data_IF_457676284765
#
_entry.id   IF_457676284765
#
_cell.length_a   1.000
_cell.length_b   1.000
_cell.length_c   1.000
_cell.angle_alpha   90.00
_cell.angle_beta   90.00
_cell.angle_gamma   90.00
#
_symmetry.space_group_name_H-M   'P 1'
#
loop_
_entity.id
_entity.type
_entity.pdbx_description
1 polymer ?
2 polymer ?
3 polymer ?
4 non-polymer ?
5 non-polymer ?
6 water ?
#
loop_
_entity_poly.entity_id
_entity_poly.type
_entity_poly.pdbx_seq_one_letter_code
_entity_poly.pdbx_strand_id
2 'polydeoxyribonucleotide' '(DC)(DC)(DT)(DC)(DA)(DC)(DT)(DA)(DG)(DC)(DG)(DC)(DC)(DC)(DC)(DC)(DT)(DG)(DC)(DT)(DG)(DG)(DC)' ?
3 'polydeoxyribonucleotide' '(DG)(DC)(DC)(DA)(DG)(DC)(DA)(DG)(DG)(DG)(DG)(DG)(DC)(DG)(DC)(DT)(DA)(DG)(DT)(DG)(DA)(DG)(DG)' ?
#
# COMPACT_ATOMS: atom_id res chain seq x y z
N UNK A 3 -12.29 19.77 19.72
CA UNK A 3 -11.59 20.24 18.53
C UNK A 3 -12.53 21.04 17.64
N UNK A 4 -12.50 22.36 17.81
CA UNK A 4 -13.32 23.25 16.98
C UNK A 4 -12.96 23.09 15.51
N UNK A 5 -13.95 22.78 14.69
CA UNK A 5 -13.72 22.44 13.29
C UNK A 5 -14.59 23.29 12.39
N UNK A 6 -14.21 23.32 11.11
CA UNK A 6 -15.00 24.05 10.11
C UNK A 6 -16.29 23.33 9.77
N UNK A 7 -16.28 21.99 9.83
CA UNK A 7 -17.45 21.15 9.60
C UNK A 7 -17.95 21.19 8.16
N UNK A 8 -17.39 22.10 7.34
CA UNK A 8 -17.74 22.12 5.93
C UNK A 8 -17.15 20.90 5.22
N UNK A 9 -15.83 20.73 5.31
CA UNK A 9 -15.18 19.48 4.95
C UNK A 9 -14.75 18.69 6.19
N UNK A 10 -15.13 19.17 7.38
CA UNK A 10 -14.90 18.47 8.65
C UNK A 10 -13.41 18.27 8.92
N UNK A 11 -12.62 19.31 8.72
CA UNK A 11 -11.21 19.25 9.07
C UNK A 11 -11.04 19.48 10.56
N UNK A 12 -10.39 18.53 11.23
CA UNK A 12 -10.15 18.60 12.66
C UNK A 12 -8.84 19.31 12.94
N UNK A 13 -8.89 20.38 13.73
CA UNK A 13 -7.72 21.23 13.98
C UNK A 13 -7.52 21.40 15.47
N UNK A 14 -6.45 20.83 16.05
CA UNK A 14 -6.15 21.12 17.45
C UNK A 14 -5.74 22.56 17.69
N UNK A 15 -4.92 23.13 16.82
CA UNK A 15 -4.52 24.52 16.97
C UNK A 15 -5.66 25.46 16.58
N UNK A 16 -5.44 26.75 16.80
CA UNK A 16 -6.47 27.77 16.61
C UNK A 16 -6.32 28.50 15.28
N UNK A 17 -5.17 29.14 15.04
CA UNK A 17 -5.00 29.94 13.83
C UNK A 17 -5.08 29.10 12.57
N UNK A 18 -4.73 27.81 12.67
CA UNK A 18 -4.83 26.93 11.51
C UNK A 18 -6.28 26.63 11.14
N UNK A 19 -7.22 26.81 12.08
CA UNK A 19 -8.62 26.62 11.77
C UNK A 19 -9.16 27.76 10.92
N UNK A 20 -8.88 29.01 11.32
CA UNK A 20 -9.31 30.15 10.54
C UNK A 20 -8.59 30.22 9.21
N UNK A 21 -7.35 29.70 9.14
CA UNK A 21 -6.64 29.66 7.87
C UNK A 21 -7.26 28.65 6.91
N UNK A 22 -7.78 27.55 7.43
CA UNK A 22 -8.44 26.56 6.58
C UNK A 22 -9.77 27.06 6.06
N UNK A 23 -10.46 27.93 6.81
CA UNK A 23 -11.72 28.50 6.34
C UNK A 23 -11.53 29.33 5.08
N UNK A 24 -10.34 29.89 4.88
CA UNK A 24 -10.04 30.68 3.70
C UNK A 24 -9.70 29.83 2.48
N UNK A 25 -9.68 28.51 2.61
CA UNK A 25 -9.35 27.62 1.50
C UNK A 25 -10.57 26.91 0.91
N UNK A 26 -11.74 27.03 1.55
CA UNK A 26 -12.94 26.39 1.02
C UNK A 26 -13.40 27.09 -0.25
N UNK A 27 -13.67 28.39 -0.17
CA UNK A 27 -14.14 29.16 -1.32
C UNK A 27 -13.65 30.59 -1.14
N UNK A 28 -12.55 30.92 -1.81
CA UNK A 28 -11.98 32.27 -1.74
C UNK A 28 -11.39 32.63 -3.10
N UNK A 29 -11.41 33.92 -3.40
CA UNK A 29 -10.85 34.41 -4.64
C UNK A 29 -9.32 34.38 -4.57
N UNK A 30 -8.68 34.84 -5.64
CA UNK A 30 -7.23 34.90 -5.74
C UNK A 30 -6.82 36.36 -5.87
N UNK A 31 -6.66 37.07 -4.76
CA UNK A 31 -6.35 38.51 -4.84
C UNK A 31 -4.94 38.80 -5.34
N UNK A 32 -3.94 38.11 -4.78
CA UNK A 32 -2.55 38.32 -5.15
C UNK A 32 -2.35 37.84 -6.58
N UNK A 33 -2.35 38.77 -7.52
CA UNK A 33 -2.26 38.45 -8.94
C UNK A 33 -0.87 38.77 -9.45
N UNK A 34 -0.27 37.81 -10.17
CA UNK A 34 1.00 38.05 -10.84
C UNK A 34 0.77 38.94 -12.05
N UNK A 35 1.70 39.87 -12.28
CA UNK A 35 1.57 40.84 -13.36
C UNK A 35 2.32 40.42 -14.62
N UNK A 36 3.30 39.52 -14.51
CA UNK A 36 3.95 38.98 -15.70
C UNK A 36 2.99 38.10 -16.49
N UNK A 37 2.55 37.00 -15.89
CA UNK A 37 1.54 36.15 -16.49
C UNK A 37 0.17 36.55 -15.96
N UNK A 38 -0.86 35.79 -16.32
CA UNK A 38 -2.21 36.08 -15.89
C UNK A 38 -2.69 35.26 -14.71
N UNK A 39 -1.81 34.59 -13.99
CA UNK A 39 -2.20 33.73 -12.88
C UNK A 39 -2.19 34.50 -11.58
N UNK A 40 -3.18 34.22 -10.73
CA UNK A 40 -3.30 34.83 -9.42
C UNK A 40 -3.24 33.76 -8.34
N UNK A 41 -2.99 34.20 -7.11
CA UNK A 41 -2.78 33.28 -5.99
C UNK A 41 -3.53 33.79 -4.77
N UNK A 42 -3.57 32.95 -3.73
CA UNK A 42 -4.32 33.23 -2.53
C UNK A 42 -3.49 33.95 -1.47
N UNK A 43 -2.25 33.53 -1.24
CA UNK A 43 -1.40 34.09 -0.21
C UNK A 43 -0.19 34.77 -0.83
N UNK A 44 0.47 35.61 -0.03
CA UNK A 44 1.66 36.31 -0.50
C UNK A 44 2.80 35.34 -0.74
N UNK A 45 2.91 34.30 0.10
CA UNK A 45 4.00 33.35 -0.04
C UNK A 45 3.89 32.54 -1.33
N UNK A 46 2.66 32.22 -1.73
CA UNK A 46 2.48 31.52 -3.01
C UNK A 46 2.82 32.42 -4.19
N UNK A 47 2.57 33.72 -4.07
CA UNK A 47 2.95 34.65 -5.13
C UNK A 47 4.46 34.88 -5.14
N UNK A 48 5.08 34.96 -3.96
CA UNK A 48 6.52 35.15 -3.89
C UNK A 48 7.26 33.95 -4.48
N UNK A 49 6.77 32.74 -4.23
CA UNK A 49 7.40 31.56 -4.83
C UNK A 49 7.18 31.53 -6.33
N UNK A 50 6.02 31.98 -6.80
CA UNK A 50 5.76 32.02 -8.23
C UNK A 50 6.71 32.98 -8.93
N UNK A 51 6.97 34.13 -8.31
CA UNK A 51 7.91 35.09 -8.89
C UNK A 51 9.33 34.56 -8.88
N UNK A 52 9.68 33.71 -7.91
CA UNK A 52 11.00 33.09 -7.91
C UNK A 52 11.15 32.13 -9.08
N UNK A 53 10.07 31.48 -9.49
CA UNK A 53 10.15 30.62 -10.67
C UNK A 53 10.33 31.43 -11.94
N UNK A 54 9.83 32.67 -11.96
CA UNK A 54 10.06 33.54 -13.12
C UNK A 54 11.53 33.93 -13.23
N UNK A 55 12.17 34.22 -12.10
CA UNK A 55 13.55 34.70 -12.09
C UNK A 55 14.57 33.59 -11.86
N UNK A 56 14.13 32.39 -11.52
CA UNK A 56 15.07 31.33 -11.22
C UNK A 56 15.77 31.48 -9.88
N UNK A 57 15.25 32.32 -8.99
CA UNK A 57 15.85 32.50 -7.67
C UNK A 57 15.52 31.28 -6.80
N UNK A 58 16.57 30.62 -6.29
CA UNK A 58 16.43 29.39 -5.52
C UNK A 58 17.17 29.56 -4.20
N UNK A 59 16.50 30.06 -3.16
CA UNK A 59 17.20 30.29 -1.89
C UNK A 59 17.55 29.02 -1.16
N UNK A 60 16.74 27.97 -1.27
CA UNK A 60 16.99 26.71 -0.57
C UNK A 60 18.07 25.95 -1.33
N UNK A 61 19.30 26.00 -0.81
CA UNK A 61 20.44 25.34 -1.43
C UNK A 61 20.74 24.02 -0.73
N UNK A 62 21.06 23.00 -1.52
CA UNK A 62 21.37 21.69 -0.96
C UNK A 62 22.77 21.69 -0.38
N UNK A 63 22.95 21.23 0.87
CA UNK A 63 24.31 21.20 1.45
C UNK A 63 25.17 20.05 0.95
N UNK A 64 24.61 19.10 0.20
CA UNK A 64 25.37 17.94 -0.25
C UNK A 64 25.76 18.00 -1.72
N UNK A 65 25.11 18.86 -2.51
CA UNK A 65 25.47 19.01 -3.92
C UNK A 65 25.18 20.45 -4.34
N UNK A 66 25.39 20.73 -5.63
CA UNK A 66 25.27 22.09 -6.15
C UNK A 66 23.84 22.54 -6.36
N UNK A 67 22.87 21.64 -6.28
CA UNK A 67 21.51 21.99 -6.66
C UNK A 67 20.86 22.90 -5.62
N UNK A 68 19.95 23.74 -6.10
CA UNK A 68 19.17 24.64 -5.24
C UNK A 68 17.72 24.62 -5.71
N UNK A 69 16.82 25.02 -4.82
CA UNK A 69 15.40 24.89 -5.09
C UNK A 69 14.66 26.13 -4.57
N UNK A 70 13.47 26.35 -5.14
CA UNK A 70 12.67 27.52 -4.77
C UNK A 70 12.06 27.34 -3.39
N UNK A 71 11.38 26.22 -3.18
CA UNK A 71 10.70 25.95 -1.92
C UNK A 71 11.49 24.95 -1.09
N UNK A 72 11.14 24.88 0.20
CA UNK A 72 11.79 23.93 1.10
C UNK A 72 11.34 22.51 0.82
N UNK A 73 10.11 22.33 0.31
CA UNK A 73 9.63 20.99 0.03
C UNK A 73 10.39 20.32 -1.11
N UNK A 74 10.75 21.10 -2.14
CA UNK A 74 11.54 20.55 -3.23
C UNK A 74 12.93 20.13 -2.76
N UNK A 75 13.49 20.84 -1.78
CA UNK A 75 14.79 20.46 -1.24
C UNK A 75 14.69 19.17 -0.42
N UNK A 76 13.60 19.00 0.30
CA UNK A 76 13.42 17.78 1.11
C UNK A 76 13.29 16.57 0.19
N UNK A 77 12.46 16.66 -0.85
CA UNK A 77 12.27 15.53 -1.75
C UNK A 77 13.56 15.21 -2.48
N UNK A 78 14.35 16.22 -2.82
CA UNK A 78 15.64 15.98 -3.47
C UNK A 78 16.58 15.22 -2.56
N UNK A 79 16.61 15.56 -1.27
CA UNK A 79 17.48 14.86 -0.33
C UNK A 79 17.07 13.40 -0.17
N UNK A 80 15.76 13.12 -0.25
CA UNK A 80 15.31 11.73 -0.19
C UNK A 80 15.68 10.95 -1.45
N UNK A 81 15.86 11.63 -2.58
CA UNK A 81 16.20 10.96 -3.82
C UNK A 81 17.70 10.72 -3.97
N UNK A 82 18.53 11.67 -3.53
CA UNK A 82 19.96 11.63 -3.84
C UNK A 82 20.86 11.48 -2.63
N UNK A 83 20.35 11.64 -1.41
CA UNK A 83 21.24 11.69 -0.25
C UNK A 83 20.78 10.74 0.85
N UNK A 84 19.64 11.04 1.49
CA UNK A 84 19.17 10.20 2.59
C UNK A 84 18.59 8.88 2.11
N UNK A 85 18.06 8.84 0.88
CA UNK A 85 17.46 7.63 0.31
C UNK A 85 16.32 7.11 1.17
N UNK A 86 15.56 8.03 1.77
CA UNK A 86 14.41 7.70 2.58
C UNK A 86 13.19 7.53 1.68
N UNK A 87 12.60 6.34 1.69
CA UNK A 87 11.45 5.99 0.86
C UNK A 87 10.28 5.66 1.78
N UNK A 88 9.43 6.64 2.09
CA UNK A 88 8.39 6.41 3.11
C UNK A 88 7.20 5.58 2.62
N UNK A 89 7.00 5.47 1.32
CA UNK A 89 5.83 4.80 0.76
C UNK A 89 6.27 3.46 0.19
N UNK A 90 5.82 2.38 0.83
CA UNK A 90 6.27 1.03 0.54
C UNK A 90 5.13 0.19 0.01
N UNK A 91 5.47 -0.75 -0.88
CA UNK A 91 4.49 -1.67 -1.43
C UNK A 91 4.19 -2.78 -0.44
N UNK A 92 2.93 -3.19 -0.38
CA UNK A 92 2.51 -4.26 0.52
C UNK A 92 2.62 -5.64 -0.11
N UNK A 93 2.96 -5.72 -1.41
CA UNK A 93 3.07 -7.00 -2.10
C UNK A 93 4.50 -7.40 -2.40
N UNK A 94 5.44 -6.47 -2.40
CA UNK A 94 6.85 -6.78 -2.58
C UNK A 94 7.68 -5.80 -1.76
N UNK A 95 8.99 -5.82 -1.96
CA UNK A 95 9.90 -4.98 -1.20
C UNK A 95 10.11 -3.61 -1.83
N UNK A 96 9.33 -3.25 -2.84
CA UNK A 96 9.51 -1.97 -3.51
C UNK A 96 9.07 -0.83 -2.61
N UNK A 97 9.78 0.29 -2.71
CA UNK A 97 9.44 1.51 -1.98
C UNK A 97 9.87 2.70 -2.82
N UNK A 98 9.15 3.81 -2.65
CA UNK A 98 9.42 5.01 -3.43
C UNK A 98 9.32 6.23 -2.53
N UNK A 99 9.87 7.34 -3.02
CA UNK A 99 9.84 8.59 -2.28
C UNK A 99 8.46 9.24 -2.35
N UNK A 100 7.76 9.10 -3.48
CA UNK A 100 6.49 9.76 -3.69
C UNK A 100 5.36 8.75 -3.81
N UNK A 101 4.14 9.21 -3.53
CA UNK A 101 2.97 8.33 -3.53
C UNK A 101 2.64 7.88 -4.94
N UNK A 102 2.63 8.82 -5.89
CA UNK A 102 2.22 8.50 -7.25
C UNK A 102 3.18 7.49 -7.89
N UNK A 103 4.45 7.50 -7.50
CA UNK A 103 5.38 6.49 -7.99
C UNK A 103 4.98 5.11 -7.50
N UNK A 104 4.58 5.00 -6.23
CA UNK A 104 4.15 3.71 -5.70
C UNK A 104 2.84 3.26 -6.35
N UNK A 105 1.92 4.20 -6.60
CA UNK A 105 0.68 3.83 -7.27
C UNK A 105 0.93 3.35 -8.69
N UNK A 106 1.92 3.94 -9.37
CA UNK A 106 2.31 3.45 -10.68
C UNK A 106 2.88 2.04 -10.57
N UNK A 107 3.63 1.76 -9.49
CA UNK A 107 4.15 0.42 -9.27
C UNK A 107 3.04 -0.58 -8.99
N UNK A 108 2.03 -0.18 -8.21
CA UNK A 108 0.95 -1.10 -7.86
C UNK A 108 0.19 -1.52 -9.11
N UNK A 109 0.04 -0.60 -10.07
CA UNK A 109 -0.67 -0.94 -11.30
C UNK A 109 0.08 -1.95 -12.15
N UNK A 110 1.38 -2.15 -11.90
CA UNK A 110 2.08 -3.26 -12.53
C UNK A 110 1.69 -4.60 -11.89
N UNK A 111 1.38 -4.60 -10.59
CA UNK A 111 0.89 -5.81 -9.95
C UNK A 111 -0.52 -6.14 -10.43
N UNK A 112 -1.39 -5.14 -10.50
CA UNK A 112 -2.80 -5.35 -10.82
C UNK A 112 -3.08 -5.33 -12.32
N UNK A 113 -2.22 -4.73 -13.12
CA UNK A 113 -2.48 -4.60 -14.54
C UNK A 113 -3.48 -3.53 -14.91
N UNK A 114 -3.85 -2.66 -13.97
CA UNK A 114 -4.80 -1.60 -14.26
C UNK A 114 -4.24 -0.64 -15.29
N UNK A 115 -5.00 -0.42 -16.37
CA UNK A 115 -4.62 0.48 -17.46
C UNK A 115 -5.73 1.50 -17.63
N UNK A 116 -5.70 2.60 -16.86
CA UNK A 116 -6.81 3.57 -16.89
C UNK A 116 -6.67 4.67 -17.93
N UNK A 117 -5.58 4.73 -18.68
CA UNK A 117 -5.35 5.78 -19.66
C UNK A 117 -5.50 5.19 -21.06
N UNK A 118 -6.71 5.28 -21.61
CA UNK A 118 -7.02 4.69 -22.90
C UNK A 118 -6.63 5.63 -24.03
N UNK A 119 -6.02 5.05 -25.07
CA UNK A 119 -5.73 5.82 -26.27
C UNK A 119 -7.03 6.06 -27.05
N UNK A 120 -7.18 7.29 -27.54
CA UNK A 120 -8.39 7.70 -28.24
C UNK A 120 -8.39 7.30 -29.72
N UNK A 121 -7.30 6.72 -30.21
CA UNK A 121 -7.21 6.33 -31.62
C UNK A 121 -7.05 4.83 -31.84
N UNK A 122 -6.71 4.07 -30.81
CA UNK A 122 -6.60 2.62 -30.94
C UNK A 122 -6.94 1.99 -29.59
N UNK A 123 -6.82 0.67 -29.53
CA UNK A 123 -7.20 -0.09 -28.34
C UNK A 123 -6.16 -0.06 -27.24
N UNK A 124 -5.02 0.62 -27.45
CA UNK A 124 -3.96 0.62 -26.45
C UNK A 124 -4.37 1.41 -25.22
N UNK A 125 -3.90 0.96 -24.06
CA UNK A 125 -4.10 1.64 -22.80
C UNK A 125 -2.85 1.44 -21.94
N UNK A 126 -2.41 2.49 -21.27
CA UNK A 126 -1.17 2.48 -20.51
C UNK A 126 -1.46 2.63 -19.02
N UNK A 127 -0.44 2.33 -18.21
CA UNK A 127 -0.50 2.48 -16.77
C UNK A 127 -0.02 3.85 -16.29
N UNK A 128 0.49 4.68 -17.20
CA UNK A 128 1.02 5.99 -16.85
C UNK A 128 0.60 6.99 -17.92
N UNK A 129 0.44 8.26 -17.51
CA UNK A 129 0.06 9.30 -18.46
C UNK A 129 1.15 9.55 -19.49
N UNK A 130 2.42 9.54 -19.05
CA UNK A 130 3.52 9.75 -19.98
C UNK A 130 3.58 8.64 -21.03
N UNK A 131 3.36 7.39 -20.62
CA UNK A 131 3.44 6.28 -21.55
C UNK A 131 2.41 6.41 -22.66
N UNK A 132 1.23 6.96 -22.35
CA UNK A 132 0.24 7.21 -23.38
C UNK A 132 0.71 8.31 -24.34
N UNK A 133 1.32 9.36 -23.80
CA UNK A 133 1.82 10.44 -24.64
C UNK A 133 2.95 9.95 -25.55
N UNK A 134 3.84 9.10 -25.01
CA UNK A 134 4.87 8.50 -25.86
C UNK A 134 4.25 7.60 -26.92
N UNK A 135 3.15 6.93 -26.59
CA UNK A 135 2.47 6.08 -27.56
C UNK A 135 1.84 6.90 -28.68
N UNK A 136 1.42 8.13 -28.40
CA UNK A 136 0.77 8.95 -29.41
C UNK A 136 1.70 9.31 -30.56
N UNK A 137 3.02 9.21 -30.35
CA UNK A 137 3.96 9.46 -31.44
C UNK A 137 3.84 8.43 -32.55
N UNK A 138 3.32 7.24 -32.24
CA UNK A 138 3.10 6.23 -33.28
C UNK A 138 1.99 6.66 -34.25
N UNK A 139 1.02 7.43 -33.76
CA UNK A 139 -0.06 7.90 -34.62
C UNK A 139 0.27 9.22 -35.33
N UNK A 140 1.11 10.05 -34.72
CA UNK A 140 1.44 11.36 -35.28
C UNK A 140 2.73 11.38 -36.08
N UNK A 141 3.56 10.34 -35.95
CA UNK A 141 4.82 10.32 -36.67
C UNK A 141 5.84 11.32 -36.18
N UNK A 142 5.68 11.84 -34.97
CA UNK A 142 6.62 12.82 -34.44
C UNK A 142 7.93 12.15 -34.07
N UNK A 143 9.04 12.81 -34.41
CA UNK A 143 10.39 12.34 -34.10
C UNK A 143 11.12 13.46 -33.38
N UNK A 144 10.97 13.56 -32.06
CA UNK A 144 11.51 14.74 -31.35
C UNK A 144 13.02 14.71 -31.15
N UNK A 145 13.66 13.55 -31.24
CA UNK A 145 15.08 13.41 -30.90
C UNK A 145 15.91 13.28 -32.17
N UNK A 146 17.02 14.01 -32.21
CA UNK A 146 17.86 14.09 -33.40
C UNK A 146 19.30 13.74 -33.03
N UNK A 147 19.93 12.90 -33.85
CA UNK A 147 21.33 12.56 -33.65
C UNK A 147 22.21 13.78 -33.93
N UNK A 148 23.08 14.11 -32.98
CA UNK A 148 23.91 15.30 -33.11
C UNK A 148 25.07 15.11 -34.09
N UNK A 149 25.18 13.95 -34.73
CA UNK A 149 26.27 13.65 -35.66
C UNK A 149 25.77 13.62 -37.10
N UNK A 150 24.84 12.72 -37.42
CA UNK A 150 24.31 12.60 -38.77
C UNK A 150 22.94 13.24 -38.94
N UNK A 151 22.39 13.82 -37.87
CA UNK A 151 21.12 14.56 -37.94
C UNK A 151 19.95 13.65 -38.34
N UNK A 152 20.00 12.40 -37.89
CA UNK A 152 18.88 11.49 -38.06
C UNK A 152 17.93 11.62 -36.87
N UNK A 153 16.64 11.42 -37.15
CA UNK A 153 15.60 11.64 -36.16
C UNK A 153 15.03 10.32 -35.67
N UNK A 154 14.56 10.31 -34.42
CA UNK A 154 14.04 9.11 -33.78
C UNK A 154 12.84 9.48 -32.93
N UNK A 155 12.00 8.47 -32.65
CA UNK A 155 10.79 8.70 -31.86
C UNK A 155 11.05 8.64 -30.36
N UNK A 156 12.12 7.97 -29.93
CA UNK A 156 12.45 7.88 -28.51
C UNK A 156 13.92 8.22 -28.32
N UNK A 157 14.24 8.69 -27.11
CA UNK A 157 15.62 9.10 -26.82
C UNK A 157 16.54 7.90 -26.69
N UNK A 158 16.05 6.81 -26.09
CA UNK A 158 16.87 5.62 -25.97
C UNK A 158 17.25 5.02 -27.30
N UNK A 159 16.34 5.13 -28.29
CA UNK A 159 16.67 4.67 -29.63
C UNK A 159 17.80 5.49 -30.23
N UNK A 160 17.83 6.80 -29.97
CA UNK A 160 18.91 7.64 -30.46
C UNK A 160 20.24 7.25 -29.83
N UNK A 161 20.25 6.93 -28.53
CA UNK A 161 21.49 6.54 -27.88
C UNK A 161 22.02 5.22 -28.44
N UNK A 162 21.13 4.26 -28.70
CA UNK A 162 21.55 3.02 -29.35
C UNK A 162 22.10 3.28 -30.74
N UNK A 163 21.51 4.25 -31.46
CA UNK A 163 22.01 4.61 -32.78
C UNK A 163 23.43 5.13 -32.72
N UNK A 164 23.73 5.99 -31.73
CA UNK A 164 25.07 6.55 -31.62
C UNK A 164 26.07 5.45 -31.26
N UNK A 165 25.65 4.48 -30.44
CA UNK A 165 26.55 3.41 -30.04
C UNK A 165 26.88 2.48 -31.20
N UNK A 166 25.87 2.10 -31.97
CA UNK A 166 26.04 1.08 -33.01
C UNK A 166 26.54 1.64 -34.34
N UNK A 167 26.53 2.96 -34.53
CA UNK A 167 26.92 3.54 -35.81
C UNK A 167 28.01 4.60 -35.72
N UNK A 168 28.20 5.24 -34.57
CA UNK A 168 29.18 6.32 -34.45
C UNK A 168 30.27 6.04 -33.41
N UNK A 169 30.20 4.91 -32.71
CA UNK A 169 31.20 4.55 -31.71
C UNK A 169 32.14 3.49 -32.28
N UNK A 170 33.43 3.72 -32.16
CA UNK A 170 34.44 2.82 -32.72
C UNK A 170 34.86 1.78 -31.70
N UNK A 171 35.16 0.58 -32.20
CA UNK A 171 35.63 -0.55 -31.38
C UNK A 171 34.64 -0.88 -30.27
N UNK A 172 33.45 -1.32 -30.69
CA UNK A 172 32.40 -1.74 -29.78
C UNK A 172 32.41 -3.26 -29.70
N UNK A 173 32.44 -3.79 -28.48
CA UNK A 173 32.46 -5.24 -28.29
C UNK A 173 31.17 -5.85 -28.81
N UNK A 174 31.32 -6.84 -29.69
CA UNK A 174 30.17 -7.52 -30.30
C UNK A 174 29.96 -8.88 -29.66
N UNK A 175 28.76 -9.42 -29.89
CA UNK A 175 28.35 -10.69 -29.29
C UNK A 175 28.60 -11.84 -30.26
N UNK A 176 29.07 -12.95 -29.72
CA UNK A 176 29.36 -14.14 -30.50
C UNK A 176 28.44 -15.26 -30.05
N UNK A 177 27.86 -15.97 -31.00
CA UNK A 177 26.96 -17.07 -30.66
C UNK A 177 27.75 -18.19 -30.00
N UNK A 178 27.29 -18.72 -28.86
CA UNK A 178 28.04 -19.79 -28.20
C UNK A 178 28.03 -21.11 -28.96
N UNK A 179 27.11 -21.29 -29.92
CA UNK A 179 26.97 -22.56 -30.62
C UNK A 179 27.46 -22.54 -32.06
N UNK A 180 27.54 -21.37 -32.69
CA UNK A 180 28.07 -21.27 -34.04
C UNK A 180 28.95 -20.03 -34.13
N UNK A 181 29.74 -19.96 -35.20
CA UNK A 181 30.67 -18.85 -35.39
C UNK A 181 29.95 -17.69 -36.09
N UNK A 182 29.06 -17.05 -35.34
CA UNK A 182 28.25 -15.95 -35.84
C UNK A 182 28.44 -14.74 -34.93
N UNK A 183 28.84 -13.62 -35.51
CA UNK A 183 29.07 -12.38 -34.78
C UNK A 183 27.82 -11.50 -34.91
N UNK A 184 27.36 -10.97 -33.79
CA UNK A 184 26.14 -10.18 -33.73
C UNK A 184 26.40 -8.93 -32.91
N UNK A 185 25.90 -7.78 -33.41
CA UNK A 185 26.20 -6.51 -32.77
C UNK A 185 25.35 -6.30 -31.52
N UNK A 186 24.03 -6.44 -31.63
CA UNK A 186 23.13 -6.14 -30.53
C UNK A 186 22.77 -7.41 -29.76
N UNK A 187 22.69 -7.29 -28.43
CA UNK A 187 22.39 -8.43 -27.59
C UNK A 187 21.02 -9.02 -27.90
N UNK A 188 20.03 -8.16 -28.17
CA UNK A 188 18.70 -8.65 -28.50
C UNK A 188 18.69 -9.40 -29.81
N UNK A 189 19.51 -8.99 -30.78
CA UNK A 189 19.61 -9.75 -32.02
C UNK A 189 20.27 -11.11 -31.78
N UNK A 190 21.15 -11.21 -30.79
CA UNK A 190 21.64 -12.52 -30.39
C UNK A 190 20.52 -13.37 -29.81
N UNK A 191 19.61 -12.74 -29.06
CA UNK A 191 18.48 -13.47 -28.52
C UNK A 191 17.57 -14.02 -29.62
N UNK A 192 17.36 -13.23 -30.67
CA UNK A 192 16.58 -13.70 -31.81
C UNK A 192 17.29 -14.86 -32.50
N UNK A 193 18.60 -14.74 -32.71
CA UNK A 193 19.35 -15.80 -33.38
C UNK A 193 19.32 -17.11 -32.59
N UNK A 194 19.35 -17.01 -31.26
CA UNK A 194 19.29 -18.20 -30.43
C UNK A 194 17.91 -18.87 -30.50
N UNK A 195 16.85 -18.08 -30.62
CA UNK A 195 15.50 -18.64 -30.70
C UNK A 195 15.17 -19.18 -32.08
N UNK A 196 15.93 -18.81 -33.11
CA UNK A 196 15.65 -19.25 -34.49
C UNK A 196 16.41 -20.54 -34.81
N UNK A 197 17.73 -20.46 -34.88
CA UNK A 197 18.56 -21.56 -35.35
C UNK A 197 19.07 -22.45 -34.21
N UNK A 198 18.57 -22.26 -32.98
CA UNK A 198 19.03 -23.09 -31.87
C UNK A 198 17.92 -23.49 -30.92
N UNK A 199 16.65 -23.25 -31.28
CA UNK A 199 15.51 -23.60 -30.45
C UNK A 199 15.61 -23.01 -29.04
N UNK D 3 -31.01 21.88 17.32
CA UNK D 3 -30.11 20.83 17.74
C UNK D 3 -29.56 21.10 19.13
N UNK D 4 -29.64 20.11 20.00
CA UNK D 4 -29.14 20.24 21.36
C UNK D 4 -27.62 20.15 21.38
N UNK D 5 -27.04 20.48 22.54
CA UNK D 5 -25.60 20.43 22.72
C UNK D 5 -25.29 20.08 24.17
N UNK D 6 -24.32 19.20 24.36
CA UNK D 6 -23.90 18.79 25.70
C UNK D 6 -22.81 19.71 26.21
N UNK D 7 -22.95 20.12 27.47
CA UNK D 7 -22.01 21.04 28.10
C UNK D 7 -20.84 20.33 28.75
N UNK D 8 -20.64 19.04 28.48
CA UNK D 8 -19.54 18.27 29.06
C UNK D 8 -18.63 17.64 28.03
N UNK D 9 -19.09 17.40 26.81
CA UNK D 9 -18.26 16.76 25.79
C UNK D 9 -18.53 17.29 24.39
N UNK D 10 -19.25 18.41 24.24
CA UNK D 10 -19.56 19.00 22.95
C UNK D 10 -20.28 18.02 22.03
N UNK D 11 -21.22 17.28 22.60
CA UNK D 11 -22.02 16.30 21.86
C UNK D 11 -23.33 16.94 21.42
N UNK D 12 -23.67 16.77 20.14
CA UNK D 12 -24.87 17.34 19.57
C UNK D 12 -25.81 16.23 19.09
N UNK D 13 -27.11 16.47 19.23
CA UNK D 13 -28.12 15.52 18.81
C UNK D 13 -29.44 16.26 18.62
N UNK D 14 -30.25 15.89 17.62
CA UNK D 14 -31.51 16.62 17.42
C UNK D 14 -32.52 16.39 18.52
N UNK D 15 -32.68 15.15 18.98
CA UNK D 15 -33.66 14.84 20.01
C UNK D 15 -33.14 15.20 21.40
N UNK D 16 -34.04 15.13 22.37
CA UNK D 16 -33.71 15.37 23.77
C UNK D 16 -33.69 14.11 24.62
N UNK D 17 -34.49 13.10 24.26
CA UNK D 17 -34.45 11.84 24.99
C UNK D 17 -33.12 11.12 24.80
N UNK D 18 -32.54 11.22 23.60
CA UNK D 18 -31.20 10.68 23.37
C UNK D 18 -30.12 11.50 24.06
N UNK D 19 -30.40 12.77 24.36
CA UNK D 19 -29.44 13.59 25.09
C UNK D 19 -29.36 13.18 26.55
N UNK D 20 -30.50 12.80 27.14
CA UNK D 20 -30.49 12.31 28.52
C UNK D 20 -29.78 10.97 28.62
N UNK D 21 -29.89 10.12 27.59
CA UNK D 21 -29.16 8.87 27.57
C UNK D 21 -27.66 9.10 27.39
N UNK D 22 -27.29 10.19 26.73
CA UNK D 22 -25.88 10.53 26.57
C UNK D 22 -25.22 10.83 27.91
N UNK D 23 -25.98 11.35 28.88
CA UNK D 23 -25.44 11.59 30.21
C UNK D 23 -25.02 10.30 30.90
N UNK D 24 -25.57 9.16 30.48
CA UNK D 24 -25.16 7.89 31.05
C UNK D 24 -23.76 7.48 30.60
N UNK D 25 -23.22 8.10 29.55
CA UNK D 25 -21.86 7.79 29.13
C UNK D 25 -20.82 8.51 29.97
N UNK D 26 -21.17 9.68 30.54
CA UNK D 26 -20.27 10.39 31.42
C UNK D 26 -20.18 9.74 32.79
N UNK D 27 -21.21 9.00 33.21
CA UNK D 27 -21.20 8.29 34.49
C UNK D 27 -20.90 6.82 34.28
N UNK D 28 -20.07 6.26 35.16
CA UNK D 28 -19.72 4.85 35.11
C UNK D 28 -20.66 3.97 35.93
N UNK D 29 -21.83 4.49 36.30
CA UNK D 29 -22.79 3.73 37.09
C UNK D 29 -23.45 2.67 36.22
N UNK D 30 -23.34 1.41 36.64
CA UNK D 30 -23.93 0.29 35.90
C UNK D 30 -24.85 -0.47 36.85
N UNK D 31 -26.16 -0.28 36.76
CA UNK D 31 -27.07 -0.91 37.73
C UNK D 31 -27.30 -2.39 37.49
N UNK D 32 -27.52 -2.77 36.23
CA UNK D 32 -27.86 -4.15 35.90
C UNK D 32 -26.62 -5.03 35.99
N UNK D 33 -26.64 -6.00 36.89
CA UNK D 33 -25.51 -6.89 37.12
C UNK D 33 -25.87 -8.32 36.75
N UNK D 34 -24.85 -9.07 36.34
CA UNK D 34 -25.01 -10.48 36.03
C UNK D 34 -24.82 -11.32 37.29
N UNK D 35 -25.65 -12.34 37.46
CA UNK D 35 -25.58 -13.19 38.64
C UNK D 35 -24.69 -14.42 38.42
N UNK D 36 -24.20 -14.64 37.21
CA UNK D 36 -23.30 -15.74 36.93
C UNK D 36 -21.83 -15.35 37.11
N UNK D 37 -21.45 -14.18 36.62
CA UNK D 37 -20.12 -13.62 36.80
C UNK D 37 -20.23 -12.30 37.55
N UNK D 38 -19.09 -11.67 37.79
CA UNK D 38 -19.05 -10.43 38.54
C UNK D 38 -19.23 -9.17 37.72
N UNK D 39 -19.56 -9.29 36.44
CA UNK D 39 -19.66 -8.13 35.57
C UNK D 39 -21.07 -7.56 35.61
N UNK D 40 -21.15 -6.22 35.59
CA UNK D 40 -22.42 -5.50 35.59
C UNK D 40 -22.52 -4.62 34.36
N UNK D 41 -23.75 -4.40 33.90
CA UNK D 41 -24.02 -3.66 32.69
C UNK D 41 -24.93 -2.47 32.98
N UNK D 42 -25.26 -1.72 31.93
CA UNK D 42 -26.02 -0.48 32.06
C UNK D 42 -27.42 -0.56 31.49
N UNK D 43 -27.67 -1.46 30.53
CA UNK D 43 -28.97 -1.60 29.90
C UNK D 43 -29.43 -3.05 29.98
N UNK D 44 -30.75 -3.23 30.04
CA UNK D 44 -31.32 -4.58 30.10
C UNK D 44 -30.92 -5.38 28.86
N UNK D 45 -30.90 -4.72 27.70
CA UNK D 45 -30.51 -5.41 26.47
C UNK D 45 -29.05 -5.84 26.51
N UNK D 46 -28.19 -5.04 27.15
CA UNK D 46 -26.79 -5.41 27.29
C UNK D 46 -26.63 -6.62 28.20
N UNK D 47 -27.44 -6.70 29.25
CA UNK D 47 -27.35 -7.84 30.17
C UNK D 47 -27.89 -9.11 29.52
N UNK D 48 -28.96 -9.00 28.75
CA UNK D 48 -29.51 -10.18 28.09
C UNK D 48 -28.55 -10.76 27.07
N UNK D 49 -27.83 -9.90 26.34
CA UNK D 49 -26.83 -10.40 25.40
C UNK D 49 -25.68 -11.09 26.14
N UNK D 50 -25.29 -10.54 27.28
CA UNK D 50 -24.23 -11.17 28.07
C UNK D 50 -24.66 -12.55 28.57
N UNK D 51 -25.92 -12.67 29.02
CA UNK D 51 -26.42 -13.98 29.45
C UNK D 51 -26.48 -14.96 28.29
N UNK D 52 -26.72 -14.48 27.07
CA UNK D 52 -26.73 -15.37 25.91
C UNK D 52 -25.34 -15.93 25.63
N UNK D 53 -24.29 -15.14 25.90
CA UNK D 53 -22.93 -15.62 25.67
C UNK D 53 -22.53 -16.68 26.70
N UNK D 54 -23.14 -16.64 27.88
CA UNK D 54 -22.85 -17.67 28.89
C UNK D 54 -23.41 -19.03 28.48
N UNK D 55 -24.49 -19.04 27.71
CA UNK D 55 -25.18 -20.29 27.37
C UNK D 55 -25.10 -20.65 25.89
N UNK D 56 -24.55 -19.78 25.05
CA UNK D 56 -24.52 -20.04 23.63
C UNK D 56 -25.80 -19.70 22.89
N UNK D 57 -26.69 -18.93 23.50
CA UNK D 57 -27.93 -18.53 22.85
C UNK D 57 -27.62 -17.50 21.77
N UNK D 58 -28.05 -17.79 20.54
CA UNK D 58 -27.79 -16.94 19.38
C UNK D 58 -29.08 -16.75 18.61
N UNK D 59 -29.86 -15.73 18.95
CA UNK D 59 -31.18 -15.57 18.31
C UNK D 59 -31.12 -15.08 16.87
N UNK D 60 -30.02 -14.48 16.44
CA UNK D 60 -29.90 -13.97 15.08
C UNK D 60 -29.26 -15.03 14.20
N UNK D 61 -30.05 -15.64 13.33
CA UNK D 61 -29.60 -16.70 12.45
C UNK D 61 -29.28 -16.17 11.07
N UNK D 62 -28.31 -16.81 10.40
CA UNK D 62 -27.94 -16.44 9.05
C UNK D 62 -28.76 -17.23 8.05
N UNK D 63 -29.60 -16.59 7.22
CA UNK D 63 -30.35 -17.35 6.21
C UNK D 63 -29.51 -17.89 5.07
N UNK D 64 -28.20 -17.66 5.08
CA UNK D 64 -27.34 -18.08 3.98
C UNK D 64 -26.55 -19.33 4.31
N UNK D 65 -25.62 -19.22 5.26
CA UNK D 65 -24.72 -20.31 5.61
C UNK D 65 -25.14 -21.04 6.88
N UNK D 66 -26.34 -20.77 7.40
CA UNK D 66 -26.89 -21.46 8.56
C UNK D 66 -26.00 -21.26 9.80
N UNK D 67 -25.56 -20.03 10.01
CA UNK D 67 -24.84 -19.65 11.21
C UNK D 67 -25.72 -18.76 12.09
N UNK D 68 -25.35 -18.67 13.35
CA UNK D 68 -26.13 -17.94 14.34
C UNK D 68 -25.22 -17.04 15.16
N UNK D 69 -25.77 -15.91 15.62
CA UNK D 69 -25.03 -14.92 16.36
C UNK D 69 -25.92 -14.33 17.46
N UNK D 70 -25.27 -13.73 18.46
CA UNK D 70 -26.00 -13.19 19.60
C UNK D 70 -26.69 -11.88 19.22
N UNK D 71 -25.93 -10.91 18.72
CA UNK D 71 -26.47 -9.61 18.37
C UNK D 71 -26.68 -9.51 16.86
N UNK D 72 -27.44 -8.48 16.47
CA UNK D 72 -27.75 -8.29 15.05
C UNK D 72 -26.50 -7.86 14.27
N UNK D 73 -25.64 -7.05 14.88
CA UNK D 73 -24.45 -6.59 14.19
C UNK D 73 -23.48 -7.70 13.86
N UNK D 74 -23.40 -8.72 14.71
CA UNK D 74 -22.52 -9.85 14.42
C UNK D 74 -22.93 -10.57 13.15
N UNK D 75 -24.24 -10.68 12.91
CA UNK D 75 -24.73 -11.28 11.67
C UNK D 75 -24.51 -10.33 10.48
N UNK D 76 -24.74 -9.03 10.69
CA UNK D 76 -24.54 -8.06 9.63
C UNK D 76 -23.09 -8.07 9.16
N UNK D 77 -22.15 -8.11 10.09
CA UNK D 77 -20.74 -8.18 9.73
C UNK D 77 -20.40 -9.53 9.10
N UNK D 78 -21.08 -10.60 9.52
CA UNK D 78 -20.84 -11.92 8.93
C UNK D 78 -21.23 -11.95 7.47
N UNK D 79 -22.37 -11.34 7.12
CA UNK D 79 -22.78 -11.30 5.72
C UNK D 79 -21.79 -10.49 4.88
N UNK D 80 -21.28 -9.39 5.44
CA UNK D 80 -20.29 -8.60 4.72
C UNK D 80 -18.96 -9.32 4.56
N UNK D 81 -18.70 -10.34 5.37
CA UNK D 81 -17.45 -11.08 5.29
C UNK D 81 -17.50 -12.23 4.31
N UNK D 82 -18.63 -12.95 4.25
CA UNK D 82 -18.71 -14.17 3.45
C UNK D 82 -19.87 -14.20 2.47
N UNK D 83 -20.70 -13.15 2.41
CA UNK D 83 -21.85 -13.17 1.52
C UNK D 83 -21.99 -11.85 0.77
N UNK D 84 -22.27 -10.77 1.50
CA UNK D 84 -22.44 -9.47 0.86
C UNK D 84 -21.13 -8.96 0.28
N UNK D 85 -20.01 -9.25 0.95
CA UNK D 85 -18.68 -8.79 0.54
C UNK D 85 -18.63 -7.27 0.40
N UNK D 86 -19.39 -6.56 1.23
CA UNK D 86 -19.42 -5.11 1.21
C UNK D 86 -18.28 -4.60 2.10
N UNK D 87 -17.28 -3.96 1.47
CA UNK D 87 -16.11 -3.45 2.17
C UNK D 87 -16.11 -1.92 2.09
N UNK D 88 -16.67 -1.24 3.09
CA UNK D 88 -16.75 0.23 3.01
C UNK D 88 -15.42 0.95 3.21
N UNK D 89 -14.42 0.28 3.79
CA UNK D 89 -13.14 0.90 4.09
C UNK D 89 -12.14 0.53 2.99
N UNK D 90 -11.87 1.46 2.09
CA UNK D 90 -10.93 1.27 1.00
C UNK D 90 -9.60 1.95 1.33
N UNK D 91 -8.51 1.36 0.84
CA UNK D 91 -7.20 1.96 0.97
C UNK D 91 -7.02 3.07 -0.05
N UNK D 92 -6.35 4.15 0.36
CA UNK D 92 -6.18 5.30 -0.52
C UNK D 92 -5.05 5.11 -1.52
N UNK D 93 -4.14 4.16 -1.28
CA UNK D 93 -3.01 3.93 -2.17
C UNK D 93 -3.23 2.76 -3.13
N UNK D 94 -3.64 1.61 -2.62
CA UNK D 94 -3.93 0.46 -3.46
C UNK D 94 -5.43 0.19 -3.47
N UNK D 95 -5.82 -0.87 -4.18
CA UNK D 95 -7.22 -1.25 -4.31
C UNK D 95 -7.72 -2.11 -3.17
N UNK D 96 -6.95 -2.23 -2.08
CA UNK D 96 -7.35 -3.08 -0.97
C UNK D 96 -8.54 -2.48 -0.24
N UNK D 97 -9.43 -3.36 0.23
CA UNK D 97 -10.58 -2.94 1.02
C UNK D 97 -10.89 -4.04 2.04
N UNK D 98 -11.40 -3.62 3.18
CA UNK D 98 -11.70 -4.53 4.28
C UNK D 98 -13.08 -4.24 4.83
N UNK D 99 -13.62 -5.22 5.57
CA UNK D 99 -14.92 -5.05 6.20
C UNK D 99 -14.84 -4.16 7.42
N UNK D 100 -13.78 -4.32 8.22
CA UNK D 100 -13.60 -3.54 9.43
C UNK D 100 -12.50 -2.50 9.23
N UNK D 101 -12.59 -1.40 9.98
CA UNK D 101 -11.62 -0.32 9.83
C UNK D 101 -10.29 -0.71 10.47
N UNK D 102 -10.31 -1.52 11.53
CA UNK D 102 -9.06 -1.92 12.17
C UNK D 102 -8.21 -2.77 11.24
N UNK D 103 -8.85 -3.57 10.38
CA UNK D 103 -8.08 -4.33 9.39
C UNK D 103 -7.42 -3.39 8.38
N UNK D 104 -8.10 -2.30 8.01
CA UNK D 104 -7.51 -1.33 7.09
C UNK D 104 -6.32 -0.62 7.74
N UNK D 105 -6.45 -0.25 9.02
CA UNK D 105 -5.35 0.41 9.71
C UNK D 105 -4.12 -0.49 9.78
N UNK D 106 -4.33 -1.79 9.94
CA UNK D 106 -3.20 -2.72 9.91
C UNK D 106 -2.58 -2.79 8.52
N UNK D 107 -3.41 -2.77 7.47
CA UNK D 107 -2.89 -2.81 6.11
C UNK D 107 -2.09 -1.55 5.79
N UNK D 108 -2.55 -0.38 6.25
CA UNK D 108 -1.87 0.86 5.93
C UNK D 108 -0.46 0.87 6.51
N UNK D 109 -0.27 0.24 7.68
CA UNK D 109 1.06 0.19 8.28
C UNK D 109 2.06 -0.58 7.43
N UNK D 110 1.58 -1.41 6.50
CA UNK D 110 2.51 -2.01 5.53
C UNK D 110 3.01 -0.98 4.53
N UNK D 111 2.18 0.02 4.21
CA UNK D 111 2.62 1.10 3.32
C UNK D 111 3.58 2.04 4.04
N UNK D 112 3.29 2.38 5.29
CA UNK D 112 4.09 3.36 6.02
C UNK D 112 5.25 2.75 6.78
N UNK D 113 5.20 1.46 7.08
CA UNK D 113 6.25 0.83 7.87
C UNK D 113 6.14 1.04 9.36
N UNK D 114 5.03 1.62 9.83
CA UNK D 114 4.86 1.86 11.27
C UNK D 114 4.77 0.54 12.02
N UNK D 115 5.56 0.41 13.09
CA UNK D 115 5.57 -0.77 13.95
C UNK D 115 5.32 -0.31 15.38
N UNK D 116 4.07 -0.13 15.77
CA UNK D 116 3.75 0.46 17.08
C UNK D 116 3.77 -0.52 18.24
N UNK D 117 4.15 -1.78 18.02
CA UNK D 117 4.13 -2.79 19.08
C UNK D 117 5.56 -3.32 19.27
N UNK D 118 6.25 -2.77 20.26
CA UNK D 118 7.65 -3.08 20.50
C UNK D 118 7.80 -4.22 21.48
N UNK D 119 8.74 -5.13 21.18
CA UNK D 119 9.04 -6.22 22.09
C UNK D 119 9.84 -5.70 23.29
N UNK D 120 9.50 -6.19 24.48
CA UNK D 120 10.15 -5.74 25.71
C UNK D 120 11.47 -6.43 25.97
N UNK D 121 11.80 -7.50 25.22
CA UNK D 121 13.01 -8.26 25.46
C UNK D 121 14.06 -8.11 24.35
N UNK D 122 13.67 -7.61 23.19
CA UNK D 122 14.62 -7.37 22.10
C UNK D 122 14.11 -6.20 21.28
N UNK D 123 14.81 -5.91 20.18
CA UNK D 123 14.52 -4.75 19.35
C UNK D 123 13.44 -5.00 18.31
N UNK D 124 12.77 -6.14 18.37
CA UNK D 124 11.72 -6.44 17.41
C UNK D 124 10.49 -5.57 17.64
N UNK D 125 9.81 -5.23 16.55
CA UNK D 125 8.56 -4.49 16.60
C UNK D 125 7.69 -4.94 15.44
N UNK D 126 6.39 -5.11 15.70
CA UNK D 126 5.45 -5.61 14.72
C UNK D 126 4.37 -4.57 14.44
N UNK D 127 3.62 -4.82 13.38
CA UNK D 127 2.48 -4.00 12.99
C UNK D 127 1.16 -4.50 13.55
N UNK D 128 1.18 -5.61 14.30
CA UNK D 128 -0.04 -6.22 14.80
C UNK D 128 0.21 -6.71 16.23
N UNK D 129 -0.85 -6.68 17.04
CA UNK D 129 -0.74 -7.12 18.43
C UNK D 129 -0.42 -8.61 18.50
N UNK D 130 -1.14 -9.43 17.72
CA UNK D 130 -0.92 -10.87 17.75
C UNK D 130 0.47 -11.24 17.24
N UNK D 131 1.00 -10.48 16.28
CA UNK D 131 2.32 -10.77 15.74
C UNK D 131 3.39 -10.63 16.82
N UNK D 132 3.24 -9.64 17.70
CA UNK D 132 4.17 -9.50 18.81
C UNK D 132 4.05 -10.68 19.77
N UNK D 133 2.82 -11.07 20.10
CA UNK D 133 2.62 -12.23 20.96
C UNK D 133 3.19 -13.50 20.33
N UNK D 134 3.03 -13.64 19.01
CA UNK D 134 3.61 -14.79 18.32
C UNK D 134 5.13 -14.75 18.37
N UNK D 135 5.71 -13.55 18.27
CA UNK D 135 7.14 -13.40 18.39
C UNK D 135 7.64 -13.72 19.80
N UNK D 136 6.81 -13.49 20.82
CA UNK D 136 7.24 -13.74 22.19
C UNK D 136 7.52 -15.21 22.45
N UNK D 137 6.99 -16.11 21.62
CA UNK D 137 7.28 -17.53 21.77
C UNK D 137 8.75 -17.84 21.50
N UNK D 138 9.44 -16.99 20.75
CA UNK D 138 10.86 -17.21 20.51
C UNK D 138 11.67 -16.98 21.79
N UNK D 139 11.17 -16.17 22.71
CA UNK D 139 11.84 -15.93 23.97
C UNK D 139 11.38 -16.90 25.06
N UNK D 140 10.09 -17.19 25.13
CA UNK D 140 9.57 -18.07 26.17
C UNK D 140 9.74 -19.55 25.82
N UNK D 141 9.80 -19.88 24.54
CA UNK D 141 9.90 -21.26 24.12
C UNK D 141 8.60 -22.02 24.15
N UNK D 142 7.47 -21.33 24.21
CA UNK D 142 6.17 -21.99 24.27
C UNK D 142 5.82 -22.61 22.92
N UNK D 143 5.26 -23.83 22.97
CA UNK D 143 4.80 -24.55 21.79
C UNK D 143 3.33 -24.91 22.01
N UNK D 144 2.42 -23.98 21.71
CA UNK D 144 1.00 -24.21 22.07
C UNK D 144 0.30 -25.26 21.22
N UNK D 145 0.82 -25.56 20.03
CA UNK D 145 0.12 -26.42 19.09
C UNK D 145 0.74 -27.82 19.10
N UNK D 146 -0.11 -28.84 19.12
CA UNK D 146 0.32 -30.23 19.22
C UNK D 146 -0.35 -31.05 18.14
N UNK D 147 0.45 -31.85 17.42
CA UNK D 147 -0.09 -32.74 16.41
C UNK D 147 -0.98 -33.80 17.08
N UNK D 148 -2.19 -33.97 16.53
CA UNK D 148 -3.11 -34.93 17.13
C UNK D 148 -2.75 -36.37 16.82
N UNK D 149 -1.70 -36.62 16.04
CA UNK D 149 -1.35 -37.96 15.62
C UNK D 149 -0.14 -38.46 16.38
N UNK D 150 0.95 -37.70 16.33
CA UNK D 150 2.19 -38.10 16.98
C UNK D 150 2.51 -37.28 18.23
N UNK D 151 1.67 -36.31 18.58
CA UNK D 151 1.80 -35.52 19.79
C UNK D 151 3.08 -34.69 19.81
N UNK D 152 3.63 -34.38 18.63
CA UNK D 152 4.72 -33.43 18.53
C UNK D 152 4.18 -32.01 18.67
N UNK D 153 5.03 -31.11 19.17
CA UNK D 153 4.61 -29.75 19.48
C UNK D 153 5.29 -28.74 18.54
N UNK D 154 4.59 -27.64 18.30
CA UNK D 154 5.04 -26.61 17.37
C UNK D 154 4.69 -25.23 17.91
N UNK D 155 5.43 -24.22 17.45
CA UNK D 155 5.24 -22.86 17.92
C UNK D 155 4.13 -22.12 17.17
N UNK D 156 3.78 -22.54 15.96
CA UNK D 156 2.74 -21.89 15.18
C UNK D 156 1.79 -22.93 14.60
N UNK D 157 0.57 -22.49 14.33
CA UNK D 157 -0.45 -23.41 13.81
C UNK D 157 -0.14 -23.83 12.39
N UNK D 158 0.37 -22.91 11.56
CA UNK D 158 0.68 -23.25 10.18
C UNK D 158 1.79 -24.27 10.08
N UNK D 159 2.78 -24.20 10.98
CA UNK D 159 3.83 -25.21 11.02
C UNK D 159 3.27 -26.59 11.29
N UNK D 160 2.27 -26.68 12.17
CA UNK D 160 1.65 -27.97 12.47
C UNK D 160 0.91 -28.52 11.26
N UNK D 161 0.24 -27.66 10.49
CA UNK D 161 -0.48 -28.13 9.32
C UNK D 161 0.47 -28.70 8.28
N UNK D 162 1.62 -28.05 8.08
CA UNK D 162 2.62 -28.56 7.16
C UNK D 162 3.20 -29.89 7.67
N UNK D 163 3.35 -30.03 8.99
CA UNK D 163 3.84 -31.29 9.56
C UNK D 163 2.88 -32.43 9.26
N UNK D 164 1.58 -32.21 9.50
CA UNK D 164 0.60 -33.27 9.25
C UNK D 164 0.56 -33.63 7.78
N UNK D 165 0.69 -32.63 6.90
CA UNK D 165 0.61 -32.91 5.46
C UNK D 165 1.82 -33.70 4.97
N UNK D 166 3.01 -33.40 5.49
CA UNK D 166 4.23 -34.02 4.98
C UNK D 166 4.59 -35.31 5.70
N UNK D 167 4.24 -35.44 6.98
CA UNK D 167 4.67 -36.59 7.78
C UNK D 167 3.60 -37.65 7.97
N UNK D 168 2.32 -37.32 7.77
CA UNK D 168 1.24 -38.26 8.05
C UNK D 168 0.25 -38.45 6.91
N UNK D 169 0.24 -37.59 5.91
CA UNK D 169 -0.72 -37.67 4.82
C UNK D 169 -0.12 -38.42 3.64
N UNK D 170 -0.93 -39.27 3.01
CA UNK D 170 -0.51 -40.08 1.88
C UNK D 170 -0.95 -39.42 0.57
N UNK D 171 -0.23 -39.74 -0.50
CA UNK D 171 -0.51 -39.24 -1.85
C UNK D 171 -0.35 -37.72 -1.91
N UNK D 172 0.71 -37.22 -1.30
CA UNK D 172 1.01 -35.79 -1.32
C UNK D 172 1.77 -35.46 -2.60
N UNK D 173 1.26 -34.48 -3.35
CA UNK D 173 1.90 -34.08 -4.59
C UNK D 173 3.26 -33.44 -4.30
N UNK D 174 4.27 -33.87 -5.04
CA UNK D 174 5.62 -33.35 -4.90
C UNK D 174 6.01 -32.55 -6.14
N UNK D 175 7.00 -31.68 -5.96
CA UNK D 175 7.45 -30.78 -7.02
C UNK D 175 8.65 -31.37 -7.75
N UNK D 176 8.65 -31.23 -9.06
CA UNK D 176 9.74 -31.69 -9.92
C UNK D 176 10.55 -30.48 -10.38
N UNK D 177 11.86 -30.56 -10.23
CA UNK D 177 12.72 -29.46 -10.65
C UNK D 177 12.70 -29.34 -12.17
N UNK D 178 12.54 -28.14 -12.72
CA UNK D 178 12.49 -27.97 -14.18
C UNK D 178 13.84 -28.08 -14.87
N UNK D 179 14.93 -28.35 -14.15
CA UNK D 179 16.26 -28.36 -14.74
C UNK D 179 17.08 -29.61 -14.43
N UNK D 180 16.66 -30.44 -13.48
CA UNK D 180 17.38 -31.68 -13.21
C UNK D 180 16.37 -32.72 -12.72
N UNK D 181 16.85 -33.96 -12.58
CA UNK D 181 16.00 -35.07 -12.14
C UNK D 181 16.02 -35.14 -10.61
N UNK D 182 15.32 -34.17 -10.01
CA UNK D 182 15.22 -34.07 -8.55
C UNK D 182 13.79 -33.75 -8.18
N UNK D 183 13.25 -34.50 -7.23
CA UNK D 183 11.88 -34.33 -6.75
C UNK D 183 11.95 -33.79 -5.32
N UNK D 184 11.20 -32.73 -5.06
CA UNK D 184 11.24 -32.02 -3.78
C UNK D 184 9.83 -31.88 -3.24
N UNK D 185 9.66 -32.12 -1.94
CA UNK D 185 8.34 -32.14 -1.34
C UNK D 185 7.77 -30.74 -1.15
N UNK D 186 8.55 -29.83 -0.57
CA UNK D 186 8.08 -28.50 -0.24
C UNK D 186 8.43 -27.51 -1.34
N UNK D 187 7.46 -26.64 -1.66
CA UNK D 187 7.67 -25.63 -2.70
C UNK D 187 8.82 -24.69 -2.34
N UNK D 188 8.93 -24.31 -1.07
CA UNK D 188 9.99 -23.41 -0.65
C UNK D 188 11.36 -24.09 -0.72
N UNK D 189 11.42 -25.40 -0.52
CA UNK D 189 12.68 -26.11 -0.68
C UNK D 189 13.08 -26.20 -2.15
N UNK D 190 12.10 -26.19 -3.06
CA UNK D 190 12.43 -26.12 -4.48
C UNK D 190 13.05 -24.77 -4.82
N UNK D 191 12.58 -23.70 -4.18
CA UNK D 191 13.20 -22.40 -4.37
C UNK D 191 14.64 -22.36 -3.90
N UNK D 192 14.92 -23.01 -2.77
CA UNK D 192 16.31 -23.13 -2.31
C UNK D 192 17.14 -23.89 -3.33
N UNK D 193 16.60 -24.97 -3.88
CA UNK D 193 17.31 -25.75 -4.88
C UNK D 193 17.59 -24.93 -6.13
N UNK D 194 16.59 -24.17 -6.60
CA UNK D 194 16.76 -23.37 -7.80
C UNK D 194 17.79 -22.25 -7.58
N UNK D 195 17.82 -21.68 -6.37
CA UNK D 195 18.76 -20.60 -6.09
C UNK D 195 20.17 -21.13 -5.87
N UNK D 196 20.31 -22.35 -5.36
CA UNK D 196 21.62 -22.88 -5.02
C UNK D 196 22.31 -23.56 -6.21
N UNK D 197 21.58 -24.38 -6.97
CA UNK D 197 22.16 -25.15 -8.05
C UNK D 197 21.87 -24.59 -9.43
N UNK D 198 20.91 -23.67 -9.56
CA UNK D 198 20.52 -23.16 -10.87
C UNK D 198 20.59 -21.64 -10.96
N UNK D 199 21.15 -20.97 -9.95
CA UNK D 199 21.49 -19.54 -10.01
C UNK D 199 20.27 -18.67 -10.31
N UNK D 200 19.20 -18.90 -9.57
CA UNK D 200 17.99 -18.09 -9.71
C UNK D 200 18.09 -16.81 -8.87
X LIG G 1 -12.80 22.63 6.08
X LIG H 1 3.67 34.85 -13.26
X LIG I 1 21.67 17.47 -3.17
X LIG J 1 5.12 -4.29 -5.36
X LIG K 1 -3.11 4.51 -30.04
X LIG L 1 23.80 9.41 -36.29
X LIG M 1 24.20 -19.60 -33.53
X LIG N 1 18.98 -7.27 -25.12
X LIG N 1 18.79 -6.11 -24.29
X LIG N 1 18.56 -8.52 -24.36
X LIG N 1 18.49 -9.63 -25.26
X LIG O 1 9.88 -5.22 -20.50
X LIG O 1 11.17 -4.86 -21.02
X LIG O 1 9.94 -5.27 -18.98
X LIG O 1 10.34 -4.00 -18.46
X LIG P 1 4.91 21.57 -14.47
X LIG P 1 5.40 22.10 -13.24
X LIG P 1 5.71 20.33 -14.86
X LIG P 1 7.08 20.68 -15.02
X LIG Q 1 -21.99 14.58 27.13
X LIG R 1 -22.20 -13.06 33.20
X LIG S 1 -23.73 -16.59 6.50
X LIG T 1 -2.96 -0.22 0.44
X LIG U 1 11.67 -10.11 21.17
X LIG V 1 2.65 -35.58 13.90
X LIG W 1 17.42 -28.91 -10.25
X LIG X 1 15.89 -22.23 12.28
X LIG X 1 17.18 -22.81 12.04
X LIG X 1 15.96 -20.73 12.05
X LIG X 1 14.67 -20.16 12.26
#
# INVERSE_FOLDING_TARGET
KKTFQCELCSYTCPRRSNLDRHMKSHTDERPHKCHLCGRAFRTVTLLRNHLNTHTGTRPHKCPDCDMAFVTSGELVRHRRYKHTHEKPFKCSMCDYASVEVSTLKRHIRSHTGERPFQCSLCSYASRDTYKLKRHMRTHSGEKPYECYICHARFTQSGTMKMHILQKHTENVAKFHCPHCDTVIARKSDLGVHLRKQHSYIEQ
KKTFQCELCSYTCPRRSNLDRHMKSHTDERPHKCHLCGRAFRTVTLLRNHLNTHTGTRPHKCPDCDMAFVTSGELVRHRRYKHTHEKPFKCSMCDYASVEVSTLKRHIRSHTGERPFQCSLCSYASRDTYKLKRHMRTHSGEKPYECYICHARFTQSGTMKMHILQKHTENVAKFHCPHCDTVIARKSDLGVHLRKQHSYIEQ
ZN ZN
ZN ZN
ZN ZN
ZN ZN
ZN ZN
ZN ZN
ZN ZN
EDO C1 O1 C2 O2
EDO C1 O1 C2 O2
EDO C1 O1 C2 O2
ZN ZN
ZN ZN
ZN ZN
ZN ZN
ZN ZN
ZN ZN
ZN ZN
EDO C1 O1 C2 O2
#
